data_IF_374777134369
#
_entry.id   IF_374777134369
#
_cell.length_a   1.000
_cell.length_b   1.000
_cell.length_c   1.000
_cell.angle_alpha   90.00
_cell.angle_beta   90.00
_cell.angle_gamma   90.00
#
_symmetry.space_group_name_H-M   'P 1'
#
loop_
_entity.id
_entity.type
_entity.pdbx_description
1 polymer ?
#
# COMPACT_ATOMS: atom_id res chain seq x y z
N UNK A 1 3.28 16.38 -12.34
CA UNK A 1 4.43 15.63 -12.67
C UNK A 1 4.14 14.12 -13.56
N UNK A 2 4.75 13.89 -14.07
CA UNK A 2 4.76 11.89 -14.50
C UNK A 2 5.07 11.01 -13.64
N UNK A 3 4.67 10.53 -13.18
CA UNK A 3 5.01 9.00 -12.23
C UNK A 3 6.10 8.41 -13.10
N UNK A 4 7.43 7.98 -12.83
CA UNK A 4 8.65 6.71 -12.92
C UNK A 4 7.84 5.39 -13.10
N UNK A 5 8.13 4.86 -14.14
CA UNK A 5 7.88 3.52 -14.01
C UNK A 5 7.74 2.50 -12.41
N UNK A 6 9.52 2.64 -11.65
CA UNK A 6 9.58 2.42 -10.68
C UNK A 6 8.53 2.70 -9.39
N UNK A 7 8.33 4.07 -9.42
CA UNK A 7 7.14 4.27 -8.46
C UNK A 7 6.08 3.82 -8.90
N UNK A 8 5.66 3.40 -10.13
CA UNK A 8 3.85 2.88 -10.19
C UNK A 8 3.69 1.97 -10.04
N UNK A 9 5.07 1.19 -9.77
CA UNK A 9 5.10 -0.62 -9.51
C UNK A 9 5.81 -0.54 -8.12
N UNK A 10 6.16 0.58 -7.22
CA UNK A 10 5.69 0.80 -5.45
C UNK A 10 4.77 0.77 -5.03
N UNK A 11 3.94 1.82 -6.00
CA UNK A 11 2.60 2.38 -5.73
C UNK A 11 1.40 0.91 -5.52
N UNK A 12 1.97 -0.07 -6.86
CA UNK A 12 1.28 -1.26 -6.69
C UNK A 12 1.67 -2.44 -6.17
N UNK A 13 2.60 -2.61 -5.46
CA UNK A 13 3.43 -3.23 -4.27
C UNK A 13 2.27 -2.56 -3.52
N UNK A 14 2.72 -1.56 -2.80
CA UNK A 14 2.15 -1.02 -1.77
C UNK A 14 0.23 -1.33 -1.37
N UNK A 15 -0.50 -0.98 -2.85
CA UNK A 15 -1.76 -1.28 -3.12
C UNK A 15 -1.88 -2.95 -2.22
N UNK A 16 -1.16 -3.86 -3.23
CA UNK A 16 -1.32 -5.52 -3.26
C UNK A 16 -1.24 -5.38 -1.37
N UNK A 17 0.50 -5.12 -0.65
CA UNK A 17 0.33 -5.12 1.00
C UNK A 17 -0.74 -4.53 1.43
N UNK A 18 -1.47 -3.29 1.03
CA UNK A 18 -2.38 -2.86 1.57
C UNK A 18 -3.83 -3.93 1.59
N UNK A 19 -3.73 -4.43 1.02
CA UNK A 19 -5.02 -5.26 0.51
C UNK A 19 -4.90 -6.60 1.59
N UNK A 20 -3.26 -6.79 1.38
CA UNK A 20 -2.85 -7.85 2.58
C UNK A 20 -3.25 -7.89 3.63
N UNK A 21 -2.71 -6.92 4.32
CA UNK A 21 -2.75 -6.33 5.63
C UNK A 21 -4.15 -6.47 5.89
N UNK A 22 -4.90 -5.63 5.29
CA UNK A 22 -6.37 -5.36 5.49
C UNK A 22 -7.20 -6.90 5.89
N UNK A 23 -6.63 -8.08 4.70
CA UNK A 23 -7.05 -9.05 4.97
C UNK A 23 -6.51 -9.64 6.32
N UNK A 24 -5.54 -9.78 7.00
CA UNK A 24 -4.81 -10.09 8.25
C UNK A 24 -5.22 -9.74 9.33
N UNK A 25 -5.95 -8.29 8.98
CA UNK A 25 -6.62 -7.35 10.28
C UNK A 25 -7.95 -8.21 10.44
N UNK A 26 -9.00 -7.96 9.19
CA UNK A 26 -10.12 -8.77 9.20
C UNK A 26 -9.97 -10.24 9.73
N UNK A 27 -8.96 -10.95 9.83
CA UNK A 27 -8.70 -12.43 10.42
C UNK A 27 -8.29 -12.48 11.71
N UNK A 28 -8.45 -11.22 12.50
CA UNK A 28 -7.19 -10.95 13.76
C UNK A 28 -7.96 -10.16 14.76
N UNK A 29 -9.14 -9.35 14.22
CA UNK A 29 -9.88 -8.11 15.41
C UNK A 29 -10.50 -9.33 16.21
N UNK A 30 -10.50 -8.34 17.09
CA UNK A 30 -11.37 -8.62 18.51
C UNK A 30 -13.10 -8.37 18.44
N UNK A 31 -14.01 -9.18 18.34
CA UNK A 31 -15.10 -8.78 18.29
C UNK A 31 -16.36 -8.58 19.41
N UNK A 32 -15.22 -8.29 20.61
CA UNK A 32 -15.95 -7.76 21.80
C UNK A 32 -15.35 -6.16 21.66
N UNK A 33 -14.37 -5.61 21.07
CA UNK A 33 -13.99 -4.36 21.52
C UNK A 33 -14.25 -3.43 19.46
N UNK A 34 -14.29 -4.76 18.10
CA UNK A 34 -14.70 -3.66 16.79
C UNK A 34 -15.06 -4.46 16.01
N UNK A 35 -15.75 -4.36 15.38
CA UNK A 35 -16.42 -4.82 13.90
C UNK A 35 -15.79 -5.00 12.94
N UNK A 36 -16.18 -6.34 12.10
CA UNK A 36 -15.39 -6.48 10.53
C UNK A 36 -15.91 -5.15 9.72
N UNK A 37 -16.77 -4.43 9.59
CA UNK A 37 -17.37 -3.38 9.13
C UNK A 37 -16.43 -2.09 9.30
N UNK A 38 -15.93 -1.89 10.70
CA UNK A 38 -14.81 -0.76 10.76
C UNK A 38 -13.82 -0.82 10.50
N UNK A 39 -13.20 -2.16 10.92
CA UNK A 39 -11.70 -2.89 10.32
C UNK A 39 -11.79 -2.59 8.96
N UNK A 40 -12.50 -2.98 7.89
CA UNK A 40 -12.64 -3.00 6.55
C UNK A 40 -12.91 -1.30 6.08
N UNK A 41 -13.02 -0.76 6.62
CA UNK A 41 -13.32 0.76 6.60
C UNK A 41 -12.01 1.85 6.77
N UNK A 42 -11.81 1.26 7.68
CA UNK A 42 -10.56 1.70 8.10
C UNK A 42 -9.23 1.43 7.79
N UNK A 43 -9.22 0.29 7.00
CA UNK A 43 -8.24 -0.48 6.32
C UNK A 43 -8.49 0.53 4.52
N UNK A 44 -9.73 0.14 4.13
CA UNK A 44 -9.98 0.84 2.72
C UNK A 44 -9.48 2.34 2.84
N UNK A 45 -9.89 3.10 3.29
CA UNK A 45 -9.80 4.82 3.46
C UNK A 45 -8.51 5.27 4.09
N UNK A 46 -7.50 4.61 5.05
CA UNK A 46 -6.13 5.09 5.42
C UNK A 46 -5.28 3.61 4.82
N UNK A 47 -5.67 2.23 5.40
CA UNK A 47 -4.87 1.22 5.54
C UNK A 47 -4.13 1.24 3.89
N UNK A 48 -4.86 1.23 2.95
CA UNK A 48 -4.44 0.99 1.68
C UNK A 48 -4.00 2.49 1.51
N UNK A 49 -4.55 3.48 0.89
CA UNK A 49 -4.04 4.53 0.83
C UNK A 49 -2.42 4.88 0.90
N UNK A 50 -2.36 4.51 3.00
CA UNK A 50 -0.83 4.87 3.01
C UNK A 50 -0.10 4.23 2.81
N UNK A 51 -0.34 2.68 2.46
CA UNK A 51 0.35 1.62 1.87
C UNK A 51 0.60 1.81 0.79
N UNK A 52 -0.38 2.81 -0.24
CA UNK A 52 0.12 2.76 -1.52
C UNK A 52 1.05 4.11 -1.49
N UNK A 53 1.12 4.86 -0.74
CA UNK A 53 1.90 5.67 -0.43
C UNK A 53 3.42 5.61 0.09
N UNK A 54 3.59 5.21 0.70
CA UNK A 54 4.80 4.11 1.00
C UNK A 54 5.78 3.69 -0.37
N UNK A 55 4.23 2.41 -0.63
CA UNK A 55 4.84 2.06 -1.85
C UNK A 55 5.80 3.05 -3.24
N UNK A 56 4.86 4.25 -3.15
CA UNK A 56 5.52 5.37 -4.26
C UNK A 56 6.48 5.66 -3.97
N UNK A 57 6.47 6.49 -2.35
CA UNK A 57 7.66 6.58 -1.82
C UNK A 57 8.86 5.86 -1.87
N UNK A 58 9.02 4.29 -1.84
CA UNK A 58 10.01 3.64 -2.34
C UNK A 58 9.89 3.43 -3.61
N UNK A 59 9.48 3.26 -4.59
CA UNK A 59 9.51 3.12 -5.60
C UNK A 59 9.91 4.54 -6.68
N UNK A 60 9.43 5.41 -5.94
CA UNK A 60 10.50 7.17 -6.33
C UNK A 60 11.98 6.91 -5.84
N UNK A 61 11.91 6.89 -4.70
CA UNK A 61 13.49 6.43 -4.10
C UNK A 61 14.25 5.44 -4.75
N UNK A 62 13.86 4.44 -5.22
CA UNK A 62 14.60 3.61 -6.27
C UNK A 62 15.20 4.26 -7.45
N UNK A 63 13.65 4.73 -8.06
CA UNK A 63 14.06 5.55 -9.33
C UNK A 63 15.08 6.81 -9.66
N UNK A 64 15.13 6.69 -8.18
CA UNK A 64 16.26 8.32 -8.06
C UNK A 64 18.04 7.41 -7.88
N UNK A 65 17.97 6.57 -7.09
CA UNK A 65 19.30 6.08 -6.69
C UNK A 65 19.52 5.26 -8.18
N UNK A 66 18.72 4.45 -8.91
CA UNK A 66 18.85 3.44 -9.55
C UNK A 66 18.50 3.39 -11.19
N UNK A 67 17.78 4.98 -11.38
CA UNK A 67 17.61 5.00 -12.81
C UNK A 67 16.18 4.94 -13.24
N UNK A 68 15.24 5.77 -13.98
CA UNK A 68 13.82 5.53 -14.29
C UNK A 68 13.04 4.58 -14.90
N UNK A 69 14.28 3.98 -15.42
CA UNK A 69 14.57 3.03 -16.52
C UNK A 69 14.82 1.41 -15.67
N UNK A 70 15.02 1.56 -14.48
CA UNK A 70 15.98 0.34 -13.79
C UNK A 70 14.96 -1.15 -13.67
N UNK A 71 14.29 -0.68 -13.82
CA UNK A 71 12.93 -1.96 -13.86
C UNK A 71 12.18 -2.46 -14.86
N UNK A 72 12.99 -2.32 -15.75
CA UNK A 72 12.52 -3.08 -17.58
C UNK A 72 13.10 -4.61 -17.65
#
# INVERSE_FOLDING_TARGET
>A
MRFSKPALMGAGLGFAMGIAFMAISLLQFDDTETNAKDVALVSLLFGIPFSMLIGLGIGWAWGKFFGTDSLN
#
